data_IF_139183144185
#
_entry.id   IF_139183144185
#
_cell.length_a   1.000
_cell.length_b   1.000
_cell.length_c   1.000
_cell.angle_alpha   90.00
_cell.angle_beta   90.00
_cell.angle_gamma   90.00
#
_symmetry.space_group_name_H-M   'P 1'
#
loop_
_entity.id
_entity.type
_entity.pdbx_description
1 polymer ?
#
# COMPACT_ATOMS: atom_id res chain seq x y z
N UNK A 1 -16.40 5.63 20.07
CA UNK A 1 -16.38 6.55 18.77
C UNK A 1 -16.34 6.03 17.57
N UNK A 2 -17.14 6.46 16.96
CA UNK A 2 -17.53 6.07 15.53
C UNK A 2 -16.75 6.98 14.24
N UNK A 3 -15.97 6.15 13.44
CA UNK A 3 -15.06 6.97 12.47
C UNK A 3 -16.30 8.01 11.70
N UNK A 4 -16.35 8.87 12.11
CA UNK A 4 -16.88 9.98 11.22
C UNK A 4 -16.82 10.68 9.44
N UNK A 5 -15.58 9.68 9.55
CA UNK A 5 -15.06 9.64 8.15
C UNK A 5 -16.32 9.51 7.06
N UNK A 6 -16.67 9.50 5.89
CA UNK A 6 -17.16 9.29 5.12
C UNK A 6 -16.69 8.14 4.22
N UNK A 7 -17.30 7.02 4.41
CA UNK A 7 -17.51 5.48 3.59
C UNK A 7 -15.96 6.62 1.59
N UNK A 8 -15.15 5.77 1.96
CA UNK A 8 -14.53 5.95 0.29
C UNK A 8 -15.75 5.45 -0.90
N UNK A 9 -15.53 6.27 -2.15
CA UNK A 9 -16.29 6.35 -2.93
C UNK A 9 -15.94 5.68 -3.91
N UNK A 10 -14.63 5.44 -4.44
CA UNK A 10 -13.83 4.92 -4.95
C UNK A 10 -14.27 3.14 -5.63
N UNK A 11 -14.10 2.97 -6.91
CA UNK A 11 -14.47 2.25 -7.78
C UNK A 11 -14.01 0.93 -7.48
N UNK A 12 -12.68 0.95 -6.88
CA UNK A 12 -12.15 -0.17 -5.41
C UNK A 12 -12.71 -0.68 -5.00
N UNK A 13 -13.44 0.34 -3.91
CA UNK A 13 -13.97 0.35 -2.71
C UNK A 13 -15.35 -0.37 -2.96
N UNK A 14 -16.33 0.26 -4.21
CA UNK A 14 -17.10 -0.56 -4.13
C UNK A 14 -17.20 -2.08 -4.65
N UNK A 15 -16.45 -2.35 -5.81
CA UNK A 15 -15.98 -3.69 -6.08
C UNK A 15 -15.44 -4.49 -4.81
N UNK A 16 -14.83 -3.90 -3.75
CA UNK A 16 -14.11 -5.19 -2.93
C UNK A 16 -15.63 -5.19 -1.42
N UNK A 17 -16.81 -3.88 -1.49
CA UNK A 17 -17.97 -4.02 -0.83
C UNK A 17 -19.00 -5.93 -1.61
N UNK A 18 -18.71 -5.81 -3.08
CA UNK A 18 -19.87 -6.44 -4.12
C UNK A 18 -19.46 -8.11 -3.75
N UNK A 19 -18.35 -8.54 -4.05
CA UNK A 19 -17.54 -9.72 -3.95
C UNK A 19 -16.24 -10.10 -3.11
N UNK A 20 -16.04 -10.79 -2.15
CA UNK A 20 -15.52 -11.54 -1.60
C UNK A 20 -15.02 -12.61 -2.58
N UNK A 21 -15.46 -12.90 -3.43
CA UNK A 21 -14.92 -14.01 -3.94
C UNK A 21 -14.32 -13.29 -5.72
N UNK A 22 -14.45 -12.24 -5.98
CA UNK A 22 -13.61 -12.00 -6.83
C UNK A 22 -12.25 -11.54 -6.60
N UNK A 23 -11.61 -11.86 -5.13
CA UNK A 23 -10.16 -11.29 -5.28
C UNK A 23 -9.58 -12.54 -5.13
N UNK A 24 -9.00 -12.59 -6.13
CA UNK A 24 -8.33 -13.82 -6.78
C UNK A 24 -6.86 -13.66 -5.36
N UNK A 25 -6.74 -14.09 -4.10
CA UNK A 25 -6.17 -14.53 -3.23
C UNK A 25 -5.13 -15.49 -3.24
N UNK A 26 -5.37 -16.27 -4.24
CA UNK A 26 -4.16 -17.73 -4.90
C UNK A 26 -2.69 -17.63 -4.68
N UNK A 27 -2.01 -16.14 -5.09
CA UNK A 27 -1.09 -15.49 -4.78
C UNK A 27 -0.40 -14.56 -3.53
N UNK A 28 -1.77 -14.64 -2.10
CA UNK A 28 -0.90 -14.32 -0.96
C UNK A 28 -0.30 -15.36 -0.11
N UNK A 29 -0.80 -16.85 -0.73
CA UNK A 29 -0.22 -17.71 0.03
C UNK A 29 1.95 -17.48 0.17
N UNK A 30 2.25 -17.14 -0.52
CA UNK A 30 3.87 -16.84 -1.07
C UNK A 30 4.21 -15.84 -0.07
N UNK A 31 3.33 -14.93 0.99
CA UNK A 31 3.67 -13.75 1.72
C UNK A 31 3.53 -14.20 3.35
N UNK A 32 3.15 -15.75 3.33
CA UNK A 32 3.56 -16.22 4.47
C UNK A 32 5.02 -16.78 4.39
N UNK A 33 5.80 -17.03 3.32
CA UNK A 33 7.08 -17.60 3.36
C UNK A 33 7.94 -16.59 3.26
N UNK A 34 9.40 -16.90 3.90
CA UNK A 34 10.72 -15.71 3.92
C UNK A 34 10.77 -15.93 2.49
N UNK A 35 11.60 -13.93 1.90
CA UNK A 35 11.91 -13.90 0.69
C UNK A 35 12.86 -15.37 0.53
N UNK A 36 13.54 -15.37 -1.17
CA UNK A 36 12.17 -14.35 -2.38
C UNK A 36 11.00 -15.08 -2.53
N UNK A 37 9.99 -13.97 -2.65
CA UNK A 37 9.05 -14.39 -3.57
C UNK A 37 9.41 -14.63 -4.82
N UNK A 38 8.40 -15.66 -5.42
CA UNK A 38 8.53 -16.13 -6.66
C UNK A 38 7.70 -15.14 -8.05
N UNK A 39 7.09 -14.98 -7.43
CA UNK A 39 6.47 -13.30 -8.45
C UNK A 39 7.74 -12.77 -8.76
N UNK A 40 7.48 -12.36 -10.20
CA UNK A 40 9.11 -11.41 -10.99
C UNK A 40 8.34 -9.69 -10.49
N UNK A 41 9.40 -9.02 -9.75
CA UNK A 41 8.50 -8.00 -9.68
C UNK A 41 8.13 -6.93 -10.62
N UNK A 42 6.90 -6.06 -10.21
CA UNK A 42 6.07 -5.84 -11.15
C UNK A 42 7.15 -4.48 -11.63
N UNK A 43 6.60 -4.32 -12.66
CA UNK A 43 7.49 -3.01 -13.22
C UNK A 43 6.48 -1.88 -12.76
N UNK A 44 7.47 -1.15 -11.91
CA UNK A 44 6.61 0.41 -11.11
C UNK A 44 6.54 1.31 -12.46
N UNK A 45 4.87 1.52 -12.73
CA UNK A 45 4.62 2.44 -13.15
C UNK A 45 5.41 4.16 -13.42
N UNK A 46 5.62 5.29 -14.19
CA UNK A 46 6.08 6.45 -14.07
C UNK A 46 5.61 7.13 -12.65
N UNK A 47 4.13 6.57 -12.82
CA UNK A 47 3.30 7.12 -11.11
C UNK A 47 3.75 6.65 -9.68
N UNK A 48 4.28 5.55 -9.67
CA UNK A 48 4.57 4.46 -8.56
C UNK A 48 6.05 4.49 -8.36
N UNK A 49 6.47 4.84 -9.03
CA UNK A 49 8.18 5.33 -8.80
C UNK A 49 7.94 6.78 -8.08
N UNK A 50 7.13 7.46 -8.84
CA UNK A 50 6.85 8.95 -8.05
C UNK A 50 6.46 9.82 -6.90
N UNK A 51 5.32 7.95 -6.49
CA UNK A 51 4.74 7.86 -5.65
C UNK A 51 5.85 7.68 -4.25
N UNK A 52 6.39 6.59 -4.59
CA UNK A 52 7.24 5.94 -3.67
C UNK A 52 8.59 6.75 -3.20
N UNK A 53 9.64 7.54 -4.18
CA UNK A 53 9.75 8.67 -4.30
C UNK A 53 9.49 10.02 -2.65
N UNK A 54 8.29 10.41 -3.85
CA UNK A 54 7.80 11.24 -2.59
C UNK A 54 7.73 10.94 -1.18
N UNK A 55 7.01 9.31 -0.71
CA UNK A 55 7.01 8.98 0.27
C UNK A 55 8.26 8.76 1.20
N UNK A 56 9.09 7.99 0.90
CA UNK A 56 10.46 8.12 1.62
C UNK A 56 11.16 9.40 1.39
N UNK A 57 11.32 10.64 1.01
CA UNK A 57 11.53 11.81 0.90
C UNK A 57 10.88 12.72 2.50
N UNK A 58 9.21 12.18 2.39
CA UNK A 58 8.51 12.61 3.42
C UNK A 58 8.58 11.77 4.79
N UNK A 59 9.49 10.49 4.59
CA UNK A 59 9.63 9.67 6.28
C UNK A 59 10.81 9.98 6.39
N UNK A 60 11.98 10.07 5.70
CA UNK A 60 13.23 10.85 6.20
C UNK A 60 13.04 12.11 6.47
N UNK A 61 12.77 13.17 5.71
CA UNK A 61 12.62 14.51 6.79
C UNK A 61 11.23 14.48 7.66
N UNK A 62 10.76 13.27 8.24
CA UNK A 62 10.21 13.31 9.14
C UNK A 62 11.11 13.02 10.22
N UNK A 63 12.19 11.77 9.87
CA UNK A 63 13.14 11.25 10.99
C UNK A 63 14.23 12.04 10.97
N UNK A 64 14.30 12.94 10.13
CA UNK A 64 15.36 14.06 10.69
C UNK A 64 14.84 15.18 11.74
N UNK A 65 13.70 15.54 11.22
CA UNK A 65 12.74 16.33 12.74
C UNK A 65 12.87 15.93 13.69
N UNK A 66 12.34 14.72 13.86
CA UNK A 66 12.37 14.12 15.32
C UNK A 66 13.80 14.01 15.43
N UNK A 67 14.64 13.42 15.02
CA UNK A 67 16.44 13.43 15.50
C UNK A 67 17.24 14.30 15.89
N UNK A 68 16.30 16.08 15.03
CA UNK A 68 17.29 17.53 16.00
C UNK A 68 16.19 17.95 17.22
N UNK A 69 15.03 17.31 17.17
CA UNK A 69 14.06 17.50 18.32
C UNK A 69 14.08 16.96 19.36
N UNK A 70 15.66 15.86 19.70
CA UNK A 70 15.76 14.99 21.06
C UNK A 70 16.83 15.60 21.10
#
# INVERSE_FOLDING_TARGET
IFATQPLPNSYLFHQSLTDSDLVDESDLSQWDNPPPYHSPPLKDTPDEVRFTQNLLDVVHGRRLRLERES
#
